data_IF_641295732744
#
_entry.id   IF_641295732744
#
_cell.length_a   1.000
_cell.length_b   1.000
_cell.length_c   1.000
_cell.angle_alpha   90.00
_cell.angle_beta   90.00
_cell.angle_gamma   90.00
#
_symmetry.space_group_name_H-M   'P 1'
#
loop_
_entity.id
_entity.type
_entity.pdbx_description
1 polymer ?
#
# COMPACT_ATOMS: atom_id res chain seq x y z
N UNK A 1 -31.22 36.82 -22.79
CA UNK A 1 -30.89 35.51 -22.69
C UNK A 1 -30.29 35.66 -21.52
N UNK A 2 -30.89 34.94 -20.21
CA UNK A 2 -30.07 34.61 -18.78
C UNK A 2 -29.87 33.59 -18.54
N UNK A 3 -28.52 32.95 -18.49
CA UNK A 3 -27.83 31.67 -18.04
C UNK A 3 -27.42 31.91 -16.71
N UNK A 4 -28.75 31.45 -15.65
CA UNK A 4 -28.67 31.16 -14.57
C UNK A 4 -27.67 29.60 -14.50
N UNK A 5 -26.08 29.71 -13.93
CA UNK A 5 -25.71 28.55 -13.38
C UNK A 5 -25.83 27.75 -12.44
N UNK A 6 -26.63 26.88 -12.24
CA UNK A 6 -27.33 25.97 -11.13
C UNK A 6 -26.01 24.38 -11.33
N UNK A 7 -24.80 25.02 -10.04
CA UNK A 7 -23.69 24.21 -9.92
C UNK A 7 -24.72 22.95 -9.04
N UNK A 8 -25.31 21.74 -10.13
CA UNK A 8 -25.50 20.62 -9.25
C UNK A 8 -24.51 19.96 -8.82
N UNK A 9 -24.69 19.55 -7.37
CA UNK A 9 -24.24 18.56 -6.84
C UNK A 9 -23.75 17.47 -7.35
N UNK A 10 -23.13 17.09 -8.40
CA UNK A 10 -22.46 16.06 -8.49
C UNK A 10 -22.15 14.52 -7.71
N UNK A 11 -23.30 14.05 -7.01
CA UNK A 11 -23.25 12.80 -5.93
C UNK A 11 -22.70 12.07 -6.91
N UNK A 12 -21.49 11.11 -6.30
CA UNK A 12 -20.51 9.93 -6.72
C UNK A 12 -21.67 8.36 -6.25
N UNK A 13 -22.62 7.61 -6.97
CA UNK A 13 -22.80 6.75 -6.80
C UNK A 13 -21.70 5.69 -6.10
N UNK A 14 -21.78 5.06 -4.96
CA UNK A 14 -21.41 4.32 -4.48
C UNK A 14 -21.95 2.55 -5.32
N UNK A 15 -21.07 2.51 -6.10
CA UNK A 15 -21.38 1.40 -6.73
C UNK A 15 -21.08 0.11 -5.48
N UNK A 16 -22.19 -0.75 -4.70
CA UNK A 16 -21.65 -1.79 -4.32
C UNK A 16 -21.77 -3.00 -5.40
N UNK A 17 -20.13 -3.36 -5.50
CA UNK A 17 -19.70 -4.34 -6.12
C UNK A 17 -19.51 -5.36 -4.75
N UNK A 18 -20.56 -6.43 -4.71
CA UNK A 18 -20.87 -7.71 -4.11
C UNK A 18 -20.08 -8.67 -5.16
N UNK A 19 -18.82 -9.00 -5.21
CA UNK A 19 -18.28 -10.04 -5.62
C UNK A 19 -18.08 -10.91 -4.60
N UNK A 20 -19.05 -11.97 -4.60
CA UNK A 20 -18.46 -13.31 -4.20
C UNK A 20 -16.69 -13.74 -3.75
N UNK A 21 -17.01 -14.38 -2.56
CA UNK A 21 -15.62 -15.36 -2.58
C UNK A 21 -15.34 -16.22 -3.27
N UNK A 22 -14.96 -15.86 -4.97
CA UNK A 22 -14.42 -16.64 -5.51
C UNK A 22 -13.18 -17.01 -4.94
N UNK A 23 -12.42 -18.45 -4.62
CA UNK A 23 -11.46 -18.90 -3.72
C UNK A 23 -11.25 -19.19 -4.41
N UNK A 24 -9.84 -17.46 -5.02
CA UNK A 24 -8.47 -16.85 -5.70
C UNK A 24 -7.55 -18.11 -5.06
N UNK A 25 -7.41 -19.54 -5.24
CA UNK A 25 -6.05 -19.88 -5.05
C UNK A 25 -5.16 -19.36 -6.09
N UNK A 26 -4.96 -18.14 -5.39
CA UNK A 26 -3.49 -18.19 -5.87
C UNK A 26 -2.86 -18.90 -5.81
N UNK A 27 -2.35 -19.88 -6.91
CA UNK A 27 -1.26 -20.50 -7.14
C UNK A 27 0.19 -19.87 -7.11
N UNK A 28 0.75 -19.03 -6.16
CA UNK A 28 2.18 -19.24 -6.28
C UNK A 28 3.42 -20.64 -6.59
N UNK A 29 3.52 -19.91 -7.39
CA UNK A 29 4.36 -20.94 -8.21
C UNK A 29 5.31 -21.81 -6.98
N UNK A 30 4.85 -23.28 -7.07
CA UNK A 30 6.01 -24.63 -7.11
C UNK A 30 7.31 -24.15 -8.08
N UNK A 31 8.04 -23.25 -7.73
CA UNK A 31 9.35 -23.37 -8.32
C UNK A 31 10.38 -24.21 -7.91
N UNK A 32 10.46 -24.77 -8.63
CA UNK A 32 11.39 -25.80 -8.12
C UNK A 32 13.03 -25.35 -9.37
N UNK A 33 13.90 -24.13 -8.65
CA UNK A 33 14.76 -23.57 -8.77
C UNK A 33 14.89 -22.10 -8.01
N UNK A 34 16.45 -22.45 -7.42
CA UNK A 34 16.82 -21.19 -6.47
C UNK A 34 16.41 -21.11 -5.26
N UNK A 35 17.41 -22.35 -4.70
CA UNK A 35 17.33 -22.91 -3.09
C UNK A 35 17.64 -21.21 -2.46
N UNK A 36 16.70 -20.91 -1.81
CA UNK A 36 16.51 -19.82 -0.68
C UNK A 36 17.27 -20.00 0.40
N UNK A 37 18.96 -19.25 -0.38
CA UNK A 37 20.38 -19.01 0.68
C UNK A 37 19.68 -18.68 1.80
N UNK A 38 19.15 -18.62 2.69
CA UNK A 38 19.35 -18.09 4.25
C UNK A 38 18.63 -17.93 4.93
N UNK A 39 17.38 -18.28 4.79
CA UNK A 39 16.32 -18.32 5.25
C UNK A 39 15.16 -20.20 5.37
N UNK A 40 14.55 -19.62 7.00
CA UNK A 40 13.83 -20.78 6.80
C UNK A 40 12.66 -21.03 6.05
N UNK A 41 12.36 -22.30 5.47
CA UNK A 41 11.42 -22.31 4.46
C UNK A 41 9.99 -22.38 5.50
N UNK A 42 8.96 -21.24 5.02
CA UNK A 42 7.52 -21.32 5.71
C UNK A 42 6.72 -22.37 5.43
N UNK A 43 6.35 -23.21 6.19
CA UNK A 43 5.03 -24.27 6.85
C UNK A 43 3.64 -23.23 5.48
N UNK A 44 3.45 -24.15 5.04
CA UNK A 44 1.71 -24.03 4.65
C UNK A 44 0.92 -23.62 5.21
N UNK A 45 0.98 -23.91 6.71
CA UNK A 45 0.00 -23.19 7.25
C UNK A 45 0.79 -21.52 7.49
N UNK A 46 1.82 -21.52 7.89
CA UNK A 46 2.40 -20.36 7.99
C UNK A 46 2.49 -19.14 6.75
N UNK A 47 2.26 -19.86 5.87
CA UNK A 47 2.05 -19.27 4.57
C UNK A 47 0.38 -18.25 4.17
N UNK A 48 -0.55 -19.51 4.79
CA UNK A 48 -1.83 -19.14 4.38
C UNK A 48 -2.32 -18.78 5.60
N UNK A 49 -1.60 -18.34 6.97
CA UNK A 49 -1.72 -17.02 7.83
C UNK A 49 -1.03 -15.93 7.79
N UNK A 50 -0.07 -15.85 7.30
CA UNK A 50 0.88 -14.69 6.67
C UNK A 50 -0.22 -14.09 5.32
N UNK A 51 -1.03 -14.83 4.61
CA UNK A 51 -1.77 -14.47 3.54
C UNK A 51 -2.93 -13.37 3.90
N UNK A 52 -3.59 -14.23 5.21
CA UNK A 52 -4.84 -14.06 5.56
C UNK A 52 -4.19 -12.24 6.36
N UNK A 53 -3.45 -12.34 7.15
CA UNK A 53 -3.17 -11.38 8.07
C UNK A 53 -2.53 -9.72 6.68
N UNK A 54 -1.87 -10.41 5.85
CA UNK A 54 -1.73 -9.75 4.62
C UNK A 54 -3.13 -8.50 3.72
N UNK A 55 -4.28 -9.97 3.59
CA UNK A 55 -5.24 -9.93 2.99
C UNK A 55 -6.32 -8.94 4.28
N UNK A 56 -5.93 -9.10 5.31
CA UNK A 56 -6.98 -8.06 5.84
C UNK A 56 -6.46 -6.77 6.47
N UNK A 57 -4.96 -6.60 6.34
CA UNK A 57 -4.03 -4.89 6.23
C UNK A 57 -4.78 -4.29 5.04
N UNK A 58 -4.65 -4.92 4.00
CA UNK A 58 -5.22 -3.93 2.94
C UNK A 58 -6.84 -3.79 2.88
N UNK A 59 -7.54 -4.69 3.49
CA UNK A 59 -8.67 -4.59 2.95
C UNK A 59 -8.92 -3.14 4.57
N UNK A 60 -8.53 -3.30 5.79
CA UNK A 60 -8.74 -2.23 6.59
C UNK A 60 -7.91 -0.63 6.31
N UNK A 61 -6.75 -1.07 5.24
CA UNK A 61 -6.36 0.31 4.79
C UNK A 61 -6.71 1.08 3.71
N UNK A 62 -7.48 0.19 3.10
CA UNK A 62 -7.98 0.36 1.34
C UNK A 62 -8.38 1.79 1.62
N UNK A 63 -9.77 2.45 2.48
CA UNK A 63 -9.82 4.10 2.35
C UNK A 63 -8.37 5.07 2.61
N UNK A 64 -7.59 5.03 3.73
CA UNK A 64 -6.35 5.24 4.08
C UNK A 64 -5.78 5.39 2.95
N UNK A 65 -5.15 4.40 2.01
CA UNK A 65 -4.31 4.21 1.13
C UNK A 65 -4.90 5.19 -0.15
N UNK A 66 -6.38 5.31 -0.65
CA UNK A 66 -6.63 5.91 -1.79
C UNK A 66 -6.86 7.35 -1.45
N UNK A 67 -7.28 7.70 0.11
CA UNK A 67 -6.86 8.93 0.75
C UNK A 67 -6.16 9.52 0.22
N UNK A 68 -4.57 8.46 0.55
CA UNK A 68 -3.24 9.18 0.41
C UNK A 68 -2.65 9.55 -1.08
N UNK A 69 -3.02 8.50 -1.88
CA UNK A 69 -2.74 8.56 -3.29
C UNK A 69 -3.81 9.74 -3.94
N UNK A 70 -5.02 10.31 -3.48
CA UNK A 70 -5.51 11.47 -3.30
C UNK A 70 -4.86 12.96 -3.32
N UNK A 71 -3.99 12.85 -1.95
CA UNK A 71 -3.52 13.81 -1.57
C UNK A 71 -1.96 13.91 -2.32
N UNK A 72 -1.60 13.16 -2.62
CA UNK A 72 -0.33 13.51 -3.49
C UNK A 72 -0.63 13.91 -4.96
N UNK A 73 -2.12 13.29 -5.36
CA UNK A 73 -2.36 14.40 -6.81
C UNK A 73 -2.50 15.45 -6.53
N UNK A 74 -3.37 15.97 -5.36
CA UNK A 74 -3.43 17.49 -4.91
C UNK A 74 -2.43 18.10 -4.63
N UNK A 75 -1.63 17.86 -3.85
CA UNK A 75 -0.48 18.01 -3.52
C UNK A 75 0.47 18.20 -5.01
N UNK A 76 0.71 17.48 -5.78
CA UNK A 76 1.41 17.86 -7.32
C UNK A 76 0.73 18.67 -8.21
N UNK A 77 -0.61 19.00 -8.10
CA UNK A 77 -1.72 19.74 -8.93
C UNK A 77 -0.89 20.84 -8.18
N UNK A 78 -0.92 21.04 -7.00
CA UNK A 78 -0.56 23.03 -6.26
C UNK A 78 0.56 22.75 -6.58
N UNK A 79 1.73 21.75 -6.58
CA UNK A 79 2.77 22.50 -7.02
C UNK A 79 3.39 23.09 -8.68
N UNK A 80 2.39 22.05 -9.38
CA UNK A 80 2.97 22.45 -10.93
C UNK A 80 1.62 23.42 -11.48
N UNK A 81 0.98 24.44 -10.38
CA UNK A 81 0.40 25.07 -11.18
C UNK A 81 0.92 26.84 -11.26
N UNK A 82 0.49 27.97 -12.05
CA UNK A 82 1.27 29.07 -12.67
C UNK A 82 1.69 29.64 -11.66
N UNK A 83 0.94 29.61 -10.75
CA UNK A 83 1.33 30.60 -9.12
C UNK A 83 1.06 29.48 -8.41
N UNK A 84 1.74 28.97 -7.62
CA UNK A 84 2.47 28.04 -6.32
C UNK A 84 1.63 28.32 -4.88
N UNK A 85 0.79 28.03 -4.23
CA UNK A 85 -0.13 28.48 -3.15
C UNK A 85 0.66 28.01 -2.18
N UNK A 86 1.76 28.19 -1.44
CA UNK A 86 2.74 27.17 -0.28
C UNK A 86 1.85 27.32 0.84
N UNK A 87 0.66 27.94 1.03
CA UNK A 87 -0.39 27.69 2.36
C UNK A 87 -0.68 26.77 2.58
N UNK A 88 -1.31 26.20 0.93
CA UNK A 88 -2.23 25.21 1.04
C UNK A 88 -1.25 23.82 0.71
N UNK A 89 0.12 24.09 0.27
CA UNK A 89 0.64 23.19 -0.36
C UNK A 89 1.12 22.55 1.13
N UNK A 90 1.53 23.33 2.18
CA UNK A 90 1.48 23.13 3.33
C UNK A 90 0.65 22.48 4.07
N UNK A 91 -0.92 22.88 4.04
CA UNK A 91 -1.61 22.02 4.54
C UNK A 91 -2.14 20.41 4.20
N UNK A 92 -1.85 20.48 2.50
CA UNK A 92 -1.79 19.30 2.24
C UNK A 92 -0.89 18.13 2.57
N UNK A 93 0.24 18.77 2.48
CA UNK A 93 1.53 17.98 3.51
C UNK A 93 1.40 17.65 4.46
N UNK A 94 0.57 18.21 5.41
CA UNK A 94 0.24 17.58 6.98
C UNK A 94 -0.80 16.89 6.80
N UNK A 95 -1.75 16.96 6.06
CA UNK A 95 -2.78 15.86 5.84
C UNK A 95 -2.54 14.72 5.06
N UNK A 96 -1.25 14.47 4.35
CA UNK A 96 -0.38 13.20 4.17
C UNK A 96 0.26 12.36 5.11
N UNK A 97 1.41 13.67 5.76
CA UNK A 97 1.66 12.94 7.06
C UNK A 97 0.93 12.14 7.91
N UNK A 98 -0.39 12.98 8.56
CA UNK A 98 -1.52 12.46 9.40
C UNK A 98 -1.92 11.10 9.10
N UNK A 99 -1.98 10.80 7.45
CA UNK A 99 -2.24 9.45 6.66
C UNK A 99 -1.78 8.41 6.92
N UNK A 100 -0.64 8.97 6.57
CA UNK A 100 0.92 8.11 6.87
C UNK A 100 0.91 7.77 8.29
N UNK A 101 1.02 8.49 8.90
CA UNK A 101 0.78 8.14 10.67
C UNK A 101 -0.04 6.70 10.59
N UNK A 102 -1.11 7.02 10.16
CA UNK A 102 -2.20 6.03 10.49
C UNK A 102 -2.13 4.74 9.72
N UNK A 103 -1.47 4.91 8.36
CA UNK A 103 -0.85 3.70 7.56
C UNK A 103 0.14 2.67 8.43
N UNK A 104 1.34 3.77 9.17
CA UNK A 104 2.23 2.95 9.84
C UNK A 104 1.88 2.34 11.26
N UNK A 105 0.68 2.57 11.43
CA UNK A 105 0.32 2.08 12.94
C UNK A 105 -0.35 0.75 12.17
N UNK A 106 -1.53 0.79 11.18
CA UNK A 106 -1.80 -0.14 10.73
C UNK A 106 -0.63 -1.55 10.40
N UNK A 107 0.37 -0.84 9.24
CA UNK A 107 1.73 -1.84 9.57
C UNK A 107 2.23 -2.37 10.28
N UNK A 108 2.49 -1.88 11.83
CA UNK A 108 2.83 -1.97 13.32
C UNK A 108 1.66 -3.47 13.47
N UNK A 109 0.24 -3.39 13.41
CA UNK A 109 -0.40 -4.01 13.74
C UNK A 109 0.26 -5.54 12.56
N UNK A 110 -0.03 -5.72 11.59
CA UNK A 110 0.16 -6.25 10.47
C UNK A 110 1.52 -7.05 11.32
N UNK A 111 2.72 -6.12 11.39
CA UNK A 111 3.92 -7.22 11.94
C UNK A 111 3.82 -7.34 12.89
N UNK A 112 3.35 -7.30 14.02
CA UNK A 112 3.03 -7.55 15.42
C UNK A 112 2.36 -9.04 14.98
N UNK A 113 0.96 -8.63 14.46
CA UNK A 113 0.18 -10.39 13.70
C UNK A 113 1.34 -11.19 13.57
N UNK A 114 2.04 -11.27 12.60
CA UNK A 114 3.20 -11.93 11.78
C UNK A 114 4.30 -12.53 12.45
N UNK A 115 4.91 -11.77 13.56
CA UNK A 115 5.69 -12.26 14.75
C UNK A 115 4.99 -13.11 15.73
N UNK A 116 3.70 -12.74 16.30
CA UNK A 116 2.94 -13.66 17.15
C UNK A 116 2.24 -14.64 16.17
N UNK A 117 2.08 -15.18 15.14
CA UNK A 117 1.77 -16.37 14.58
C UNK A 117 3.18 -17.12 13.77
N UNK A 118 4.23 -16.44 14.10
CA UNK A 118 5.93 -17.19 14.09
C UNK A 118 6.37 -17.16 12.90
N UNK A 119 5.59 -16.43 12.21
CA UNK A 119 6.25 -16.29 10.68
C UNK A 119 7.26 -15.66 10.35
N UNK A 120 8.02 -16.38 9.14
CA UNK A 120 9.63 -15.90 9.49
C UNK A 120 9.44 -14.66 8.59
N UNK A 121 10.50 -13.24 9.39
CA UNK A 121 10.74 -12.21 8.64
C UNK A 121 11.86 -12.57 7.31
N UNK A 122 11.29 -12.61 6.37
CA UNK A 122 12.36 -13.23 5.16
C UNK A 122 12.39 -14.30 4.39
N UNK A 123 11.16 -15.20 5.23
CA UNK A 123 10.88 -15.82 4.38
C UNK A 123 9.22 -15.82 3.61
N UNK A 124 9.69 -15.85 1.66
CA UNK A 124 8.93 -15.50 0.73
C UNK A 124 7.03 -15.19 1.29
N UNK A 125 7.32 -13.74 1.34
CA UNK A 125 5.75 -13.11 0.61
C UNK A 125 6.00 -11.97 -0.23
N UNK A 126 6.81 -11.62 -1.06
CA UNK A 126 7.90 -10.75 -2.01
C UNK A 126 7.31 -9.24 -1.52
N UNK A 127 7.88 -8.89 -0.54
CA UNK A 127 8.66 -7.58 -1.32
C UNK A 127 9.86 -7.51 -0.33
N UNK A 128 11.01 -7.09 -1.77
CA UNK A 128 12.16 -7.11 -1.51
C UNK A 128 12.69 -7.92 -0.07
N UNK A 129 13.33 -8.90 -0.42
CA UNK A 129 14.65 -9.51 -0.02
C UNK A 129 15.84 -8.51 -0.05
N UNK A 130 15.90 -7.71 1.01
CA UNK A 130 16.86 -6.65 1.60
C UNK A 130 17.15 -7.37 2.79
N UNK A 131 17.35 -8.47 3.20
CA UNK A 131 18.32 -9.53 4.08
C UNK A 131 20.33 -8.52 4.13
N UNK A 132 20.35 -7.52 4.98
CA UNK A 132 21.41 -7.16 4.97
C UNK A 132 22.79 -8.00 4.35
N UNK A 133 23.83 -7.24 3.63
CA UNK A 133 25.49 -7.51 3.47
C UNK A 133 25.33 -8.28 1.76
N UNK A 134 25.94 -7.54 1.39
CA UNK A 134 26.96 -7.72 0.05
C UNK A 134 26.94 -7.27 -1.59
N UNK A 135 26.98 -6.37 -1.82
CA UNK A 135 27.65 -6.02 -3.20
C UNK A 135 26.22 -6.87 -4.41
N UNK A 136 25.36 -6.05 -4.52
CA UNK A 136 25.12 -5.79 -6.16
C UNK A 136 24.73 -4.15 -6.75
N UNK A 137 25.83 -4.40 -7.47
CA UNK A 137 24.93 -3.20 -8.32
C UNK A 137 24.17 -3.21 -8.89
N UNK A 138 23.46 -2.53 -9.68
CA UNK A 138 23.23 -2.43 -10.50
C UNK A 138 21.47 -2.11 -10.74
N UNK A 139 21.17 -0.53 -10.66
CA UNK A 139 20.21 0.25 -11.36
C UNK A 139 18.64 -0.19 -10.52
N UNK A 140 18.15 0.32 -9.62
CA UNK A 140 16.83 1.30 -9.97
C UNK A 140 17.13 2.60 -9.26
N UNK A 141 16.91 4.09 -9.80
CA UNK A 141 16.56 5.20 -9.23
C UNK A 141 15.28 5.02 -8.63
N UNK A 142 15.64 5.02 -7.32
CA UNK A 142 14.34 5.23 -6.74
C UNK A 142 13.92 6.63 -7.30
N UNK A 143 12.63 6.76 -7.73
CA UNK A 143 11.46 7.56 -8.20
C UNK A 143 11.32 8.37 -6.21
N UNK A 144 11.27 9.20 -5.80
CA UNK A 144 11.03 9.87 -4.91
C UNK A 144 9.85 9.46 -3.85
N UNK A 145 11.08 9.44 -2.59
CA UNK A 145 10.21 9.68 -1.18
C UNK A 145 9.64 11.33 -1.60
N UNK A 146 8.43 10.77 -1.68
CA UNK A 146 7.62 11.94 -1.19
C UNK A 146 5.98 11.85 -0.53
#
# INVERSE_FOLDING_TARGET
>A
MKRNNKLALIALPLIALGSTPALAQNHWGYGDGMQQRGGTPMTTEQQATAQKIYDDYYSQTNALRQQLTSKRYEYNALLTASSPDTAKINAVAKEMEALNQSLDEQRVKRDVAMAQAGVPRGAGMGYGGCGGGGNHRGGHMGMGHW
#
